data_IF_075572199297
#
_entry.id   IF_075572199297
#
_cell.length_a   1.000
_cell.length_b   1.000
_cell.length_c   1.000
_cell.angle_alpha   90.00
_cell.angle_beta   90.00
_cell.angle_gamma   90.00
#
_symmetry.space_group_name_H-M   'P 1'
#
loop_
_entity.id
_entity.type
_entity.pdbx_description
1 polymer ?
#
# COMPACT_ATOMS: atom_id res chain seq x y z
N UNK A 1 -18.03 15.05 3.97
CA UNK A 1 -18.92 13.70 3.34
C UNK A 1 -18.13 12.75 3.71
N UNK A 2 -18.97 11.90 4.44
CA UNK A 2 -18.25 10.67 5.33
C UNK A 2 -17.85 9.56 4.31
N UNK A 3 -16.34 9.44 3.56
CA UNK A 3 -16.02 8.16 2.71
C UNK A 3 -16.24 6.93 3.56
N UNK A 4 -17.23 6.02 2.66
CA UNK A 4 -17.69 4.72 3.49
C UNK A 4 -16.58 3.64 3.60
N UNK A 5 -15.80 2.93 4.37
CA UNK A 5 -15.73 1.64 4.75
C UNK A 5 -16.35 0.44 4.21
N UNK A 6 -17.74 1.08 3.67
CA UNK A 6 -18.71 0.00 3.27
C UNK A 6 -18.64 -0.35 2.26
N UNK A 7 -18.37 0.84 1.08
CA UNK A 7 -18.97 0.76 0.18
C UNK A 7 -18.12 -0.89 -0.88
N UNK A 8 -18.65 -1.66 -1.77
CA UNK A 8 -18.19 -2.80 -2.23
C UNK A 8 -16.81 -2.37 -2.65
N UNK A 9 -16.76 -1.01 -3.27
CA UNK A 9 -16.01 -1.14 -4.51
C UNK A 9 -15.00 -0.09 -3.71
N UNK A 10 -14.74 -0.14 -2.77
CA UNK A 10 -14.01 0.54 -1.40
C UNK A 10 -12.71 -0.35 -1.41
N UNK A 11 -12.84 -2.02 -1.45
CA UNK A 11 -11.47 -2.76 -1.12
C UNK A 11 -11.19 -3.51 -2.96
N UNK A 12 -11.43 -2.73 -3.34
CA UNK A 12 -11.36 -2.85 -5.16
C UNK A 12 -10.43 -2.35 -5.64
N UNK A 13 -9.31 -2.93 -6.32
CA UNK A 13 -8.35 -2.53 -7.35
C UNK A 13 -6.74 -2.97 -6.04
N UNK A 14 -6.72 -3.97 -5.76
CA UNK A 14 -5.49 -3.92 -4.87
C UNK A 14 -5.28 -2.69 -4.00
N UNK A 15 -3.77 -2.11 -3.23
CA UNK A 15 -3.31 -1.38 -2.61
C UNK A 15 -2.33 -1.11 -3.05
N UNK A 16 -2.67 0.83 -2.94
CA UNK A 16 -0.90 1.51 -2.69
C UNK A 16 -0.27 0.97 -1.31
N UNK A 17 1.02 0.10 -1.09
CA UNK A 17 1.49 0.17 -0.02
C UNK A 17 2.88 0.25 0.07
N UNK A 18 2.68 0.72 1.68
CA UNK A 18 4.30 0.52 2.11
C UNK A 18 4.40 -1.02 2.10
N UNK A 19 5.51 -1.72 1.49
CA UNK A 19 6.11 -3.33 2.07
C UNK A 19 7.63 -2.97 2.86
N UNK A 20 6.91 -3.18 3.91
CA UNK A 20 8.38 -3.04 4.97
C UNK A 20 8.67 -4.29 5.92
N UNK A 21 10.59 -4.55 5.75
CA UNK A 21 11.04 -5.54 5.85
C UNK A 21 11.65 -5.29 7.00
N UNK A 22 11.88 -6.29 8.16
CA UNK A 22 12.47 -6.01 9.57
C UNK A 22 13.61 -7.55 9.72
N UNK A 23 13.82 -8.34 8.65
CA UNK A 23 14.47 -9.24 8.90
C UNK A 23 13.83 -10.68 9.74
N UNK A 24 14.81 -11.43 10.01
CA UNK A 24 14.10 -12.50 11.37
C UNK A 24 13.76 -11.98 12.69
N UNK A 25 12.64 -12.36 12.92
CA UNK A 25 12.03 -11.63 13.97
C UNK A 25 10.98 -12.64 14.34
N UNK A 26 10.78 -12.83 15.81
CA UNK A 26 9.86 -13.83 16.64
C UNK A 26 8.46 -13.02 16.39
N UNK A 27 7.08 -13.90 16.63
CA UNK A 27 5.85 -13.40 16.70
C UNK A 27 5.71 -12.72 17.59
N UNK A 28 6.16 -12.44 18.93
CA UNK A 28 6.08 -11.44 19.72
C UNK A 28 7.02 -10.32 19.50
N UNK A 29 7.58 -10.06 18.36
CA UNK A 29 7.75 -8.79 17.69
C UNK A 29 6.89 -8.40 16.70
N UNK A 30 6.35 -8.70 15.87
CA UNK A 30 5.55 -8.76 15.11
C UNK A 30 4.35 -8.06 15.52
N UNK A 31 3.56 -8.74 16.81
CA UNK A 31 2.59 -8.22 17.48
C UNK A 31 3.07 -6.47 17.65
N UNK A 32 4.13 -5.73 18.35
CA UNK A 32 4.55 -5.40 18.68
C UNK A 32 4.82 -4.04 17.33
N UNK A 33 5.05 -4.28 16.51
CA UNK A 33 4.99 -3.82 15.63
C UNK A 33 3.97 -3.18 14.66
N UNK A 34 2.96 -4.74 14.46
CA UNK A 34 1.26 -4.25 14.66
C UNK A 34 0.95 -3.47 15.38
N UNK A 35 0.81 -3.56 16.62
CA UNK A 35 0.56 -2.13 17.70
C UNK A 35 0.97 -1.00 17.27
N UNK A 36 2.55 -0.88 16.89
CA UNK A 36 3.29 0.57 16.54
C UNK A 36 2.81 1.61 15.64
N UNK A 37 2.36 0.34 14.25
CA UNK A 37 1.70 0.83 13.18
C UNK A 37 0.64 1.33 13.76
N UNK A 38 -0.57 0.87 14.11
CA UNK A 38 -2.19 0.93 14.57
C UNK A 38 -2.02 2.05 15.50
N UNK A 39 -0.80 2.84 16.05
CA UNK A 39 -0.85 3.99 16.74
C UNK A 39 -0.09 4.97 16.09
N UNK A 40 -0.28 4.91 14.58
CA UNK A 40 -0.30 6.33 14.06
C UNK A 40 -1.06 7.31 13.50
N UNK A 41 -1.25 8.42 14.12
CA UNK A 41 -2.19 9.29 14.37
C UNK A 41 -2.98 9.35 13.21
N UNK A 42 -2.81 8.74 12.03
CA UNK A 42 -3.38 9.22 11.02
C UNK A 42 -4.40 7.92 10.49
N UNK A 43 -4.22 6.57 11.49
CA UNK A 43 -5.27 5.44 11.69
C UNK A 43 -6.31 5.06 12.61
N UNK A 44 -7.33 4.68 12.66
CA UNK A 44 -7.97 4.36 13.16
C UNK A 44 -8.76 3.06 13.19
N UNK A 45 -8.34 2.41 14.03
CA UNK A 45 -8.03 1.00 14.22
C UNK A 45 -7.50 -0.03 15.13
N UNK A 46 -7.03 -0.84 15.07
CA UNK A 46 -7.44 -2.13 14.02
C UNK A 46 -8.66 -2.84 14.19
N UNK A 47 -9.01 -3.48 13.46
CA UNK A 47 -10.57 -3.85 13.45
C UNK A 47 -10.49 -4.95 12.47
N UNK A 48 -11.41 -6.29 12.68
CA UNK A 48 -10.99 -7.93 12.00
C UNK A 48 -11.62 -7.49 10.59
N UNK A 49 -13.21 -6.77 10.99
CA UNK A 49 -13.96 -7.08 9.74
C UNK A 49 -14.15 -5.75 8.75
N UNK A 50 -13.58 -5.69 7.10
CA UNK A 50 -13.54 -4.81 6.77
C UNK A 50 -14.91 -4.09 5.95
N UNK A 51 -15.70 -4.89 6.32
CA UNK A 51 -17.57 -5.07 5.65
C UNK A 51 -18.71 -4.24 7.06
N UNK A 52 -17.81 -3.92 8.14
CA UNK A 52 -18.48 -3.25 9.38
C UNK A 52 -17.84 -1.96 9.44
N UNK A 53 -19.05 -1.26 9.53
CA UNK A 53 -18.31 0.85 10.03
C UNK A 53 -17.63 0.17 11.20
N UNK A 54 -16.67 1.26 11.40
CA UNK A 54 -15.64 0.90 12.55
C UNK A 54 -16.16 2.04 13.95
N UNK A 55 -17.24 2.74 13.61
CA UNK A 55 -18.09 2.91 15.00
C UNK A 55 -19.02 1.61 15.39
N UNK A 56 -19.07 0.52 14.94
CA UNK A 56 -19.87 -0.59 15.75
C UNK A 56 -19.00 -1.81 15.60
N UNK A 57 -17.52 -1.51 15.63
CA UNK A 57 -16.61 -2.53 15.81
C UNK A 57 -15.30 -1.91 17.03
N UNK A 58 -15.69 -3.37 17.88
CA UNK A 58 -15.22 -3.29 18.86
C UNK A 58 -12.95 -3.08 18.08
N UNK A 59 -12.47 -1.96 18.44
CA UNK A 59 -11.31 -2.18 18.22
C UNK A 59 -9.97 -3.40 19.30
N UNK A 60 -9.28 -4.16 18.35
CA UNK A 60 -8.64 -5.29 19.33
C UNK A 60 -7.57 -4.36 19.76
N UNK A 61 -6.88 -5.25 20.99
CA UNK A 61 -5.93 -5.31 21.36
C UNK A 61 -5.43 -6.90 21.46
N UNK A 62 -5.90 -7.43 20.70
CA UNK A 62 -4.82 -8.87 20.95
C UNK A 62 -5.04 -9.29 19.24
N UNK A 63 -3.72 -9.57 18.32
CA UNK A 63 -3.23 -9.80 17.54
C UNK A 63 -3.37 -12.10 17.33
N UNK A 64 -3.90 -12.02 16.26
CA UNK A 64 -3.55 -13.53 16.02
C UNK A 64 -2.59 -14.05 15.36
N UNK A 65 -1.62 -13.15 15.91
CA UNK A 65 -0.36 -13.81 14.60
C UNK A 65 0.23 -15.21 14.99
N UNK A 66 0.08 -16.12 13.63
CA UNK A 66 0.55 -17.91 14.13
C UNK A 66 2.26 -17.75 13.51
N UNK A 67 2.61 -18.90 14.06
CA UNK A 67 3.75 -19.02 13.32
C UNK A 67 4.26 -19.15 11.96
N UNK A 68 3.22 -19.65 11.40
CA UNK A 68 3.52 -19.51 9.74
C UNK A 68 2.42 -18.71 9.18
N UNK A 69 1.78 -17.58 9.76
CA UNK A 69 0.81 -16.65 10.05
C UNK A 69 0.83 -15.43 9.02
N UNK A 70 -0.07 -15.28 8.47
CA UNK A 70 -0.71 -13.62 8.35
C UNK A 70 -2.07 -13.33 8.71
N UNK A 71 -1.97 -12.16 9.96
CA UNK A 71 -3.03 -11.46 9.61
C UNK A 71 -3.08 -10.18 9.27
N UNK A 72 -4.84 -10.42 8.27
CA UNK A 72 -5.30 -8.73 7.94
C UNK A 72 -6.01 -8.36 8.92
N UNK A 73 -5.26 -7.21 8.89
CA UNK A 73 -5.91 -5.82 9.59
C UNK A 73 -6.64 -4.73 9.15
N UNK A 74 -7.77 -4.30 9.15
CA UNK A 74 -8.44 -3.09 8.65
C UNK A 74 -8.85 -1.82 9.43
N UNK A 75 -8.56 -0.53 8.59
CA UNK A 75 -8.76 0.35 9.61
C UNK A 75 -9.56 1.75 8.54
N UNK A 76 -9.28 2.76 8.82
CA UNK A 76 -9.26 4.10 8.08
C UNK A 76 -7.84 4.74 8.17
N UNK A 77 -7.65 5.34 7.53
CA UNK A 77 -6.43 6.41 6.97
C UNK A 77 -6.77 7.92 6.91
N UNK A 78 -6.53 8.77 7.95
CA UNK A 78 -6.78 10.30 7.41
C UNK A 78 -5.91 10.90 6.88
N UNK A 79 -6.22 11.27 5.65
CA UNK A 79 -5.15 12.07 4.73
C UNK A 79 -4.87 13.67 5.31
N UNK A 80 -3.52 14.08 4.57
CA UNK A 80 -3.31 15.32 4.97
C UNK A 80 -5.04 16.52 4.79
N UNK A 81 -5.66 15.84 3.79
CA UNK A 81 -6.96 16.93 2.96
C UNK A 81 -7.59 16.90 3.99
N UNK A 82 -7.80 15.88 5.05
CA UNK A 82 -9.08 15.72 6.08
C UNK A 82 -10.17 14.72 5.27
N UNK A 83 -9.60 13.98 3.90
CA UNK A 83 -10.32 12.80 3.42
C UNK A 83 -10.07 11.64 4.33
N UNK A 84 -10.89 10.37 4.34
CA UNK A 84 -10.79 8.98 4.60
C UNK A 84 -10.61 8.02 3.73
N UNK A 85 -9.63 7.08 3.86
CA UNK A 85 -9.96 5.77 3.22
C UNK A 85 -10.13 4.80 3.56
N UNK A 86 -10.35 3.57 3.29
CA UNK A 86 -9.80 2.35 4.13
C UNK A 86 -8.58 2.36 4.02
N UNK A 87 -8.05 1.16 5.12
CA UNK A 87 -6.63 0.88 5.15
C UNK A 87 -6.44 -0.74 5.89
N UNK A 88 -5.71 -1.03 5.03
CA UNK A 88 -5.36 -2.66 4.89
C UNK A 88 -3.79 -2.39 5.75
N UNK A 89 -3.70 -3.45 6.73
CA UNK A 89 -2.39 -4.19 7.27
C UNK A 89 -2.23 -5.69 7.02
N UNK A 90 -1.46 -6.34 6.24
CA UNK A 90 -1.40 -7.44 6.38
C UNK A 90 0.45 -8.24 6.88
N UNK A 91 0.16 -8.73 7.72
CA UNK A 91 1.59 -9.15 8.40
C UNK A 91 2.22 -10.20 7.95
N UNK A 92 3.23 -10.85 7.55
CA UNK A 92 3.77 -12.20 7.13
C UNK A 92 4.93 -12.78 7.39
N UNK A 93 4.80 -13.64 7.85
CA UNK A 93 6.61 -14.11 8.95
C UNK A 93 6.48 -15.63 7.89
N UNK A 94 8.05 -15.25 7.19
CA UNK A 94 8.46 -16.47 6.60
C UNK A 94 10.12 -16.48 7.08
N UNK A 95 10.03 -17.53 6.16
CA UNK A 95 11.86 -18.08 6.37
C UNK A 95 12.93 -16.83 5.99
N UNK A 96 12.46 -16.01 5.26
CA UNK A 96 13.14 -14.99 4.85
C UNK A 96 13.18 -13.77 5.96
N UNK A 97 11.96 -13.55 7.09
CA UNK A 97 11.53 -13.08 7.53
C UNK A 97 10.22 -12.59 7.92
N UNK A 98 10.23 -11.08 8.82
CA UNK A 98 8.89 -10.56 9.37
C UNK A 98 8.69 -9.51 8.01
N UNK A 99 7.86 -9.29 7.27
CA UNK A 99 7.27 -8.33 6.56
C UNK A 99 5.83 -7.89 6.78
N UNK A 100 5.89 -6.69 6.62
CA UNK A 100 4.30 -5.90 6.73
C UNK A 100 4.19 -5.13 5.35
N UNK A 101 3.46 -5.37 4.77
CA UNK A 101 1.82 -4.82 4.07
C UNK A 101 1.02 -3.78 5.09
N UNK A 102 1.32 -2.31 4.61
CA UNK A 102 0.13 -1.68 4.98
C UNK A 102 0.02 -0.60 4.10
N UNK A 103 -1.12 -0.12 3.53
CA UNK A 103 -2.00 0.39 2.39
C UNK A 103 -3.01 0.75 2.69
N UNK A 104 -3.44 1.52 1.60
CA UNK A 104 -4.62 1.54 1.06
C UNK A 104 -5.32 1.02 -0.15
N UNK A 105 -6.27 0.36 -0.10
CA UNK A 105 -6.69 -0.34 -0.99
C UNK A 105 -7.08 1.09 -2.52
N UNK A 106 -6.96 1.02 -3.52
CA UNK A 106 -7.62 1.55 -4.97
C UNK A 106 -8.77 2.04 -4.82
N UNK A 107 -9.67 0.98 -4.85
CA UNK A 107 -11.39 2.08 -4.84
C UNK A 107 -11.83 2.47 -3.72
N UNK A 108 -10.46 3.03 -2.72
CA UNK A 108 -11.28 3.22 -1.34
C UNK A 108 -10.16 4.89 -1.53
N UNK A 109 -9.56 4.95 -2.41
CA UNK A 109 -8.85 6.34 -2.80
C UNK A 109 -10.02 7.66 -3.13
N UNK A 110 -10.06 8.57 -2.46
CA UNK A 110 -10.47 10.25 -2.34
C UNK A 110 -10.94 10.39 -3.92
N UNK A 111 -11.93 10.63 -4.23
CA UNK A 111 -12.54 11.23 -5.72
C UNK A 111 -11.79 11.85 -5.99
N UNK A 112 -11.07 12.95 -5.26
CA UNK A 112 -10.57 14.33 -5.83
C UNK A 112 -9.24 13.72 -6.20
N UNK A 113 -8.31 12.90 -6.50
CA UNK A 113 -6.94 11.85 -6.67
C UNK A 113 -7.54 11.47 -8.08
N UNK A 114 -8.64 11.32 -8.39
CA UNK A 114 -8.62 10.55 -10.10
C UNK A 114 -7.44 9.57 -10.28
N UNK A 115 -7.63 8.63 -9.43
CA UNK A 115 -6.53 7.28 -9.99
C UNK A 115 -6.78 6.46 -11.35
N UNK A 116 -7.49 6.92 -11.92
CA UNK A 116 -8.11 6.30 -13.13
C UNK A 116 -7.57 4.88 -13.23
N UNK A 117 -7.24 4.43 -14.32
CA UNK A 117 -6.54 2.87 -14.79
C UNK A 117 -5.64 2.54 -13.68
N UNK A 118 -4.74 2.91 -12.97
CA UNK A 118 -3.39 2.89 -12.34
C UNK A 118 -3.61 1.51 -11.78
N UNK A 119 -2.47 0.94 -12.19
CA UNK A 119 -1.12 1.10 -12.20
C UNK A 119 -1.08 0.63 -14.10
N UNK A 120 -2.55 0.72 -14.79
CA UNK A 120 -2.16 0.24 -16.09
C UNK A 120 -2.46 2.25 -16.63
N UNK A 121 -1.53 2.21 -18.01
CA UNK A 121 -1.66 3.61 -18.69
C UNK A 121 -3.01 3.97 -19.17
N UNK A 122 -3.90 4.70 -18.88
CA UNK A 122 -5.14 5.37 -19.31
C UNK A 122 -4.62 6.68 -19.94
N UNK A 123 -3.72 7.30 -19.83
CA UNK A 123 -2.78 8.95 -20.65
C UNK A 123 -3.31 9.66 -19.28
N UNK A 124 -3.63 9.61 -17.82
CA UNK A 124 -3.79 10.30 -16.59
C UNK A 124 -2.64 10.78 -16.24
N UNK A 125 -2.28 11.93 -15.59
CA UNK A 125 -1.29 12.46 -15.05
C UNK A 125 -1.34 11.85 -13.00
N UNK A 126 -0.50 11.21 -13.44
CA UNK A 126 -0.46 10.61 -11.35
C UNK A 126 -0.35 11.04 -10.58
N UNK A 127 -0.60 12.22 -10.21
CA UNK A 127 -0.07 13.64 -9.49
C UNK A 127 -0.68 13.25 -7.97
N UNK A 128 -1.18 12.40 -7.57
CA UNK A 128 -1.89 12.14 -6.61
C UNK A 128 -0.73 11.02 -6.33
N UNK A 129 -0.11 10.50 -6.41
CA UNK A 129 0.97 9.37 -5.95
C UNK A 129 2.02 9.92 -5.37
N UNK A 130 3.12 10.98 -5.59
CA UNK A 130 3.98 11.09 -4.71
C UNK A 130 3.73 11.61 -3.01
N UNK A 131 2.89 12.36 -2.96
CA UNK A 131 2.09 12.77 -1.78
C UNK A 131 1.77 11.67 -1.02
N UNK A 132 1.14 10.77 -1.52
CA UNK A 132 0.21 9.12 -0.77
C UNK A 132 2.06 8.51 -0.14
N UNK A 133 2.84 8.31 -1.55
CA UNK A 133 4.27 8.08 -1.20
C UNK A 133 4.74 8.19 -0.09
N UNK A 134 4.40 9.96 0.03
CA UNK A 134 5.39 10.90 1.41
C UNK A 134 4.62 10.56 2.63
N UNK A 135 3.03 10.03 2.25
CA UNK A 135 2.37 9.99 3.34
C UNK A 135 2.75 8.66 3.93
N UNK A 136 2.65 7.92 2.90
CA UNK A 136 3.42 5.91 3.59
C UNK A 136 5.22 6.07 4.18
N UNK A 137 5.68 6.94 3.95
CA UNK A 137 7.33 7.11 4.55
C UNK A 137 7.46 7.43 5.62
N UNK A 138 6.25 8.29 5.78
CA UNK A 138 5.66 8.99 7.46
C UNK A 138 5.20 7.80 8.24
N UNK A 139 4.48 6.78 8.01
CA UNK A 139 3.88 5.97 8.73
C UNK A 139 5.09 5.02 8.56
N UNK A 140 6.00 4.77 8.00
CA UNK A 140 7.36 4.09 7.88
C UNK A 140 8.60 4.44 8.96
N UNK A 141 8.18 5.60 8.95
CA UNK A 141 9.31 6.58 9.32
C UNK A 141 8.94 6.42 11.10
N UNK A 142 7.76 6.11 11.15
CA UNK A 142 7.04 6.10 12.50
C UNK A 142 7.06 4.78 13.13
N UNK A 143 7.23 3.77 12.48
CA UNK A 143 6.75 2.51 12.77
C UNK A 143 8.59 2.11 13.01
N UNK A 144 9.76 2.87 12.22
CA UNK A 144 11.20 2.75 12.67
C UNK A 144 11.73 3.24 13.88
N UNK A 145 10.93 4.37 14.36
CA UNK A 145 11.24 4.71 15.41
C UNK A 145 11.23 3.63 16.86
N UNK A 146 10.34 3.08 16.46
CA UNK A 146 10.13 2.44 17.61
C UNK A 146 10.93 0.22 17.25
N UNK A 147 11.13 0.43 15.99
CA UNK A 147 11.20 -1.05 15.45
C UNK A 147 12.00 -0.91 14.63
N UNK A 148 13.39 -1.18 14.24
CA UNK A 148 13.99 -1.02 13.18
C UNK A 148 13.64 -1.65 12.08
N UNK A 149 13.20 -0.92 11.33
CA UNK A 149 12.92 -1.11 9.73
C UNK A 149 14.23 -1.41 8.76
N UNK A 150 14.09 -2.73 8.10
CA UNK A 150 15.94 -2.35 7.37
C UNK A 150 15.19 -2.30 5.75
N UNK A 151 14.26 -2.26 5.45
CA UNK A 151 14.43 -1.57 4.18
C UNK A 151 12.64 -2.03 4.17
N UNK A 152 12.09 -0.66 3.12
CA UNK A 152 10.87 -0.26 2.87
C UNK A 152 10.52 -0.15 0.93
N UNK A 153 9.71 -0.40 0.79
CA UNK A 153 8.99 -0.48 -0.99
C UNK A 153 7.72 -0.10 -0.90
N UNK A 154 7.53 1.26 -1.66
CA UNK A 154 5.88 1.89 -1.79
C UNK A 154 5.32 1.67 -3.14
N UNK A 155 4.51 1.11 -3.70
CA UNK A 155 3.63 1.40 -4.89
C UNK A 155 2.25 0.43 -4.45
N UNK A 156 1.91 0.18 -5.89
CA UNK A 156 1.09 -0.96 -6.14
C UNK A 156 2.12 -1.97 -6.44
N UNK A 157 2.08 -3.34 -5.53
CA UNK A 157 3.08 -3.80 -5.22
C UNK A 157 2.85 -5.60 -5.61
N UNK A 158 3.43 -5.83 -6.36
CA UNK A 158 3.24 -7.11 -6.71
C UNK A 158 4.30 -8.45 -6.46
N UNK A 159 4.38 -9.53 -6.53
CA UNK A 159 5.07 -10.64 -6.00
C UNK A 159 6.36 -10.01 -6.42
N UNK A 160 7.06 -9.50 -7.06
CA UNK A 160 8.55 -8.88 -7.14
C UNK A 160 9.10 -8.00 -6.80
N UNK A 161 8.42 -7.14 -5.83
CA UNK A 161 8.76 -6.46 -5.01
C UNK A 161 9.39 -7.20 -3.65
N UNK A 162 9.78 -8.12 -3.08
CA UNK A 162 10.52 -8.55 -1.95
C UNK A 162 11.64 -9.05 -2.95
N UNK A 163 11.70 -9.17 -3.92
CA UNK A 163 13.35 -9.54 -4.75
C UNK A 163 14.42 -8.04 -4.84
N UNK A 164 13.30 -6.91 -4.87
CA UNK A 164 13.62 -5.32 -5.12
C UNK A 164 14.38 -5.28 -3.78
N UNK A 165 13.43 -5.87 -2.30
CA UNK A 165 13.75 -5.37 -1.11
C UNK A 165 15.47 -6.57 -0.91
N UNK A 166 15.69 -7.49 -1.30
CA UNK A 166 16.53 -8.45 -1.06
C UNK A 166 17.82 -7.82 -2.34
N UNK A 167 17.73 -7.49 -3.14
CA UNK A 167 18.12 -6.64 -3.92
C UNK A 167 18.89 -5.19 -3.11
N UNK A 168 18.43 -4.46 -3.02
CA UNK A 168 18.09 -2.94 -2.40
C UNK A 168 19.27 -3.40 -0.94
N UNK A 169 19.04 -4.30 0.08
CA UNK A 169 19.93 -4.56 0.85
C UNK A 169 21.07 -5.22 0.85
N UNK A 170 21.22 -6.18 -0.42
CA UNK A 170 22.63 -6.46 -0.87
C UNK A 170 23.23 -5.70 -2.00
N UNK A 171 23.00 -3.77 -1.84
CA UNK A 171 23.21 -2.75 -2.31
C UNK A 171 23.00 -2.55 -3.84
N UNK A 172 22.06 -3.53 -4.32
CA UNK A 172 22.40 -3.40 -5.64
C UNK A 172 21.14 -3.18 -6.37
N UNK A 173 20.76 -1.51 -6.30
CA UNK A 173 19.47 -0.65 -6.52
C UNK A 173 19.53 -0.56 -8.19
N UNK A 174 18.50 -1.10 -8.74
CA UNK A 174 18.60 -0.96 -10.27
C UNK A 174 18.41 0.70 -10.60
N UNK A 175 18.75 1.05 -11.56
CA UNK A 175 18.73 2.53 -11.99
C UNK A 175 17.23 2.92 -12.51
N UNK A 176 16.57 2.19 -13.18
CA UNK A 176 15.43 1.85 -13.45
C UNK A 176 14.00 1.26 -13.03
N UNK A 177 13.66 1.88 -12.22
CA UNK A 177 12.36 1.31 -11.62
C UNK A 177 11.31 1.91 -11.24
N UNK A 178 9.95 1.19 -10.82
CA UNK A 178 8.80 1.51 -11.07
C UNK A 178 8.51 2.19 -9.53
N UNK A 179 8.98 1.53 -8.32
CA UNK A 179 8.64 1.80 -7.06
C UNK A 179 10.18 2.33 -6.36
N UNK A 180 9.72 3.59 -5.36
CA UNK A 180 10.69 3.93 -4.53
C UNK A 180 11.10 3.40 -3.24
N UNK A 181 12.09 3.09 -2.99
CA UNK A 181 12.70 1.99 -1.70
C UNK A 181 13.66 2.77 -0.82
N UNK A 182 13.39 2.63 0.05
CA UNK A 182 14.47 2.55 1.20
C UNK A 182 15.13 1.71 2.08
N UNK A 183 16.32 1.82 2.20
CA UNK A 183 16.97 0.95 2.89
C UNK A 183 17.36 1.34 4.24
N UNK A 184 17.44 1.24 5.10
CA UNK A 184 17.73 1.99 6.33
C UNK A 184 19.00 0.89 7.26
N UNK A 185 19.68 1.63 7.33
CA UNK A 185 21.25 1.66 7.86
C UNK A 185 22.09 2.23 9.00
N UNK A 186 21.72 1.37 10.30
CA UNK A 186 22.44 2.42 11.62
C UNK A 186 21.88 3.84 11.78
N UNK A 187 20.43 4.06 12.12
CA UNK A 187 19.82 5.47 11.97
C UNK A 187 20.20 5.94 10.41
N UNK A 188 20.44 5.98 9.49
CA UNK A 188 20.14 6.61 8.52
C UNK A 188 19.81 6.15 7.31
N UNK A 189 18.99 6.16 6.27
CA UNK A 189 18.07 6.10 5.33
C UNK A 189 18.45 6.37 4.05
N UNK A 190 18.99 5.43 3.42
CA UNK A 190 19.04 5.71 1.72
C UNK A 190 17.89 5.68 1.53
N UNK A 191 16.99 7.12 0.55
CA UNK A 191 15.72 7.27 -0.06
C UNK A 191 16.88 6.87 -1.77
N UNK A 192 15.51 6.33 -2.31
CA UNK A 192 15.85 5.88 -3.86
C UNK A 192 14.67 6.08 -5.08
N UNK A 193 14.33 7.52 -5.44
CA UNK A 193 13.01 7.53 -5.78
C UNK A 193 12.59 6.60 -7.01
N UNK A 194 11.43 6.50 -7.57
CA UNK A 194 11.42 6.04 -8.66
C UNK A 194 11.54 6.63 -10.08
N UNK A 195 12.33 6.23 -10.88
CA UNK A 195 12.34 6.52 -11.74
C UNK A 195 11.85 6.34 -13.31
N UNK A 196 11.15 5.62 -13.24
CA UNK A 196 9.98 5.34 -14.60
C UNK A 196 8.57 6.23 -14.67
N UNK A 197 8.39 6.30 -13.50
CA UNK A 197 6.69 7.23 -13.18
C UNK A 197 7.31 9.07 -13.85
N UNK A 198 8.33 9.44 -13.43
CA UNK A 198 9.15 10.80 -14.34
C UNK A 198 8.30 10.69 -16.05
N UNK A 199 8.74 9.87 -16.48
CA UNK A 199 8.34 9.12 -18.29
C UNK A 199 7.14 9.50 -18.10
N UNK A 200 6.69 8.94 -16.80
CA UNK A 200 4.57 9.29 -17.52
C UNK A 200 4.33 10.28 -16.91
N UNK A 201 4.88 10.94 -16.00
CA UNK A 201 4.62 12.96 -16.00
C UNK A 201 4.95 13.86 -17.29
N UNK A 202 6.02 13.31 -17.40
CA UNK A 202 6.63 14.46 -18.79
C UNK A 202 6.01 14.14 -19.50
N UNK A 203 5.82 12.61 -20.34
CA UNK A 203 5.51 12.48 -21.54
C UNK A 203 4.01 12.94 -21.50
N UNK A 204 3.26 13.32 -20.61
CA UNK A 204 1.67 13.82 -20.84
C UNK A 204 1.76 15.79 -20.28
N UNK A 205 2.97 16.03 -20.02
CA UNK A 205 3.00 17.48 -19.82
C UNK A 205 3.29 18.09 -21.54
N UNK A 206 3.90 17.51 -22.22
CA UNK A 206 3.94 18.00 -23.83
C UNK A 206 2.72 17.96 -24.68
N UNK A 207 2.01 16.84 -24.38
CA UNK A 207 0.28 16.70 -24.90
C UNK A 207 -0.63 17.37 -24.46
N UNK A 208 -0.39 18.60 -23.22
CA UNK A 208 -1.41 19.16 -22.96
C UNK A 208 -1.36 20.94 -23.36
N UNK A 209 -0.18 20.96 -24.26
CA UNK A 209 -0.12 22.05 -25.35
C UNK A 209 -0.34 21.82 -26.54
N UNK A 210 -1.64 21.08 -26.89
CA UNK A 210 -2.09 21.78 -28.46
C UNK A 210 -3.83 21.78 -27.99
N UNK A 211 -4.24 22.57 -28.32
CA UNK A 211 -5.79 22.26 -28.71
C UNK A 211 -5.90 22.04 -29.82
N UNK A 212 -6.42 20.55 -30.36
CA UNK A 212 -7.05 20.71 -31.73
C UNK A 212 -7.95 19.32 -31.72
N UNK A 213 -9.29 20.02 -31.32
CA UNK A 213 -10.25 19.31 -32.15
C UNK A 213 -11.07 18.36 -32.10
N UNK A 214 -12.36 18.51 -31.79
CA UNK A 214 -13.57 17.46 -32.54
C UNK A 214 -13.95 16.11 -31.61
N UNK A 215 -14.96 16.09 -31.74
CA UNK A 215 -16.16 15.19 -30.79
C UNK A 215 -16.11 13.68 -31.27
N UNK A 216 -15.19 13.11 -30.58
CA UNK A 216 -15.40 11.68 -30.59
C UNK A 216 -16.35 10.68 -29.62
N UNK A 217 -17.24 10.06 -29.75
CA UNK A 217 -17.66 9.39 -28.87
C UNK A 217 -17.16 8.04 -28.56
N UNK A 218 -16.65 7.48 -27.82
CA UNK A 218 -16.48 6.16 -27.60
C UNK A 218 -17.40 5.53 -26.27
N UNK A 219 -18.10 5.10 -27.12
CA UNK A 219 -18.87 4.19 -25.66
C UNK A 219 -18.23 3.01 -25.09
N UNK A 220 -18.12 3.09 -24.06
CA UNK A 220 -17.58 2.69 -23.21
C UNK A 220 -18.24 0.75 -22.82
N UNK A 221 -18.77 -0.07 -23.67
CA UNK A 221 -19.44 -1.29 -23.50
C UNK A 221 -18.21 -2.18 -23.08
N UNK A 222 -18.68 -2.79 -21.45
CA UNK A 222 -18.22 -4.32 -21.30
C UNK A 222 -16.75 -4.34 -20.53
N UNK A 223 -16.84 -3.71 -19.27
CA UNK A 223 -15.90 -5.01 -18.01
C UNK A 223 -17.01 -4.41 -16.91
N UNK A 224 -17.81 -5.24 -17.04
CA UNK A 224 -19.00 -6.07 -16.09
C UNK A 224 -18.45 -7.57 -15.62
N UNK A 225 -17.78 -7.56 -14.74
CA UNK A 225 -17.16 -8.87 -14.02
C UNK A 225 -15.90 -9.28 -13.44
N UNK A 226 -15.69 -8.26 -12.54
CA UNK A 226 -14.49 -8.35 -11.69
C UNK A 226 -15.29 -8.91 -10.58
N UNK A 227 -15.04 -10.59 -10.59
CA UNK A 227 -15.71 -11.77 -9.29
C UNK A 227 -14.59 -11.27 -8.15
N UNK A 228 -14.95 -11.03 -7.16
CA UNK A 228 -14.39 -11.23 -5.71
C UNK A 228 -13.11 -12.57 -5.94
N UNK A 229 -12.19 -11.75 -6.79
CA UNK A 229 -10.95 -11.90 -6.27
C UNK A 229 -10.11 -12.35 -5.21
N UNK A 230 -9.75 -13.03 -4.57
CA UNK A 230 -9.63 -13.25 -2.99
C UNK A 230 -8.10 -12.62 -2.49
N UNK A 231 -7.55 -11.30 -2.28
CA UNK A 231 -6.61 -10.70 -1.89
C UNK A 231 -5.27 -11.84 -2.22
N UNK A 232 -4.17 -11.17 -2.43
CA UNK A 232 -2.78 -12.19 -2.55
C UNK A 232 -2.93 -12.71 -1.23
N UNK A 233 -2.57 -14.30 -1.39
CA UNK A 233 -2.18 -15.57 -0.99
C UNK A 233 -2.84 -15.36 0.72
N UNK A 234 -3.46 -16.81 0.93
CA UNK A 234 -4.24 -17.23 1.94
C UNK A 234 -4.62 -18.79 1.80
N UNK A 235 -2.99 -19.76 1.48
CA UNK A 235 -3.77 -21.11 0.83
C UNK A 235 -3.22 -21.80 1.83
N UNK A 236 -3.92 -22.71 3.26
CA UNK A 236 -3.71 -22.98 4.14
C UNK A 236 -2.87 -23.86 3.18
N UNK A 237 -1.23 -24.38 3.65
CA UNK A 237 -0.90 -25.25 3.38
C UNK A 237 -1.26 -26.54 3.54
N UNK A 238 -1.55 -27.42 2.87
CA UNK A 238 -1.92 -28.96 3.23
C UNK A 238 -0.90 -29.47 4.18
N UNK A 239 -1.17 -30.03 5.38
CA UNK A 239 -0.04 -30.93 6.12
C UNK A 239 -0.08 -32.37 5.14
N UNK A 240 1.20 -32.54 4.30
CA UNK A 240 1.49 -34.40 4.31
C UNK A 240 2.65 -34.03 5.19
#
# INVERSE_FOLDING_TARGET
MTQCFQSPDAWSGESIDALMFFGPRPVTEAMQIADSLWKFSRLAGPFRQRNIDPQFQTRITSFDFTEDGCESLFGTYKHACGAFSPFAQSTIRDDDGLRVYAGIPMGGMPEEWDVGAYPFDDGKPVTWLPPLIEELRKLTAHIDSAHCVRAAVYGWLDVSATDIIADALAGKIPRDRWYPVEVWNNHSVGYFPMTKIEALITKNADKAVTPSGGPGVVTSQRFLAAAELPWPFCRPGRLT
#
